data_IF_746977561074
#
_entry.id   IF_746977561074
#
_cell.length_a   1.000
_cell.length_b   1.000
_cell.length_c   1.000
_cell.angle_alpha   90.00
_cell.angle_beta   90.00
_cell.angle_gamma   90.00
#
_symmetry.space_group_name_H-M   'P 1'
#
loop_
_entity.id
_entity.type
_entity.pdbx_description
1 polymer ?
#
# COMPACT_ATOMS: atom_id res chain seq x y z
N UNK A 1 10.30 -18.81 -3.09
CA UNK A 1 10.51 -18.17 -1.63
C UNK A 1 10.22 -16.56 -2.04
N UNK A 2 9.74 -16.19 -1.11
CA UNK A 2 9.35 -15.07 -0.92
C UNK A 2 10.09 -13.63 -1.79
N UNK A 3 11.30 -13.91 -1.24
CA UNK A 3 12.57 -13.27 -2.33
C UNK A 3 12.73 -12.87 -3.32
N UNK A 4 12.20 -14.09 -4.35
CA UNK A 4 12.44 -14.03 -5.52
C UNK A 4 11.12 -13.02 -6.22
N UNK A 5 9.97 -13.22 -5.58
CA UNK A 5 8.79 -11.88 -6.33
C UNK A 5 8.73 -11.10 -5.83
N UNK A 6 9.63 -10.62 -4.61
CA UNK A 6 9.59 -9.23 -3.90
C UNK A 6 10.83 -8.68 -4.86
N UNK A 7 11.68 -9.63 -5.21
CA UNK A 7 12.63 -8.72 -6.79
C UNK A 7 11.77 -8.56 -7.80
N UNK A 8 10.78 -9.51 -8.01
CA UNK A 8 10.50 -9.42 -9.18
C UNK A 8 9.17 -8.14 -9.41
N UNK A 9 8.73 -8.05 -8.13
CA UNK A 9 7.30 -6.66 -7.96
C UNK A 9 8.62 -5.55 -7.46
N UNK A 10 9.89 -5.65 -7.25
CA UNK A 10 10.12 -4.52 -7.54
C UNK A 10 10.93 -2.97 -8.69
N UNK A 11 10.70 -4.35 -9.83
CA UNK A 11 11.09 -4.35 -11.02
C UNK A 11 9.43 -3.62 -12.10
N UNK A 12 8.56 -4.17 -11.74
CA UNK A 12 7.30 -3.84 -12.38
C UNK A 12 6.83 -2.14 -12.26
N UNK A 13 5.89 -1.72 -12.45
CA UNK A 13 5.14 -0.81 -12.30
C UNK A 13 4.58 -0.59 -11.26
N UNK A 14 4.59 0.42 -10.19
CA UNK A 14 3.37 0.54 -9.01
C UNK A 14 2.31 -0.37 -8.92
N UNK A 15 1.30 0.04 -10.43
CA UNK A 15 0.70 -0.73 -10.65
C UNK A 15 0.23 -1.82 -11.82
N UNK A 16 -0.63 -2.98 -11.26
CA UNK A 16 -0.50 -4.06 -12.14
C UNK A 16 -1.66 -5.14 -12.17
N UNK A 17 -2.00 -4.55 -13.35
CA UNK A 17 -3.04 -6.02 -13.47
C UNK A 17 -2.45 -7.41 -13.88
N UNK A 18 -2.85 -8.25 -12.71
CA UNK A 18 -2.13 -9.46 -12.45
C UNK A 18 -3.36 -10.45 -13.15
N UNK A 19 -3.51 -11.56 -13.78
CA UNK A 19 -4.31 -12.41 -14.22
C UNK A 19 -4.49 -13.66 -13.34
N UNK A 20 -3.96 -13.74 -12.30
CA UNK A 20 -4.26 -14.37 -11.23
C UNK A 20 -4.05 -13.94 -9.90
N UNK A 21 -4.66 -14.40 -8.70
CA UNK A 21 -4.33 -13.74 -7.56
C UNK A 21 -2.71 -14.61 -7.14
N UNK A 22 -2.04 -13.97 -6.75
CA UNK A 22 -1.05 -14.46 -6.06
C UNK A 22 -0.98 -15.42 -4.10
N UNK A 23 -1.91 -15.24 -4.15
CA UNK A 23 -2.71 -16.36 -2.54
C UNK A 23 -4.39 -15.79 -3.12
N UNK A 24 -4.62 -17.14 -3.81
CA UNK A 24 -5.74 -17.91 -3.82
C UNK A 24 -6.65 -18.43 -2.68
N UNK A 25 -6.21 -18.17 -1.83
CA UNK A 25 -6.42 -18.79 -0.50
C UNK A 25 -7.13 -17.60 0.17
N UNK A 26 -6.35 -16.67 0.39
CA UNK A 26 -6.71 -15.23 1.02
C UNK A 26 -8.08 -14.64 0.12
N UNK A 27 -7.89 -14.80 -1.53
CA UNK A 27 -8.42 -13.66 -2.64
C UNK A 27 -10.11 -14.78 -2.32
N UNK A 28 -9.99 -15.77 -2.38
CA UNK A 28 -11.45 -16.79 -1.84
C UNK A 28 -12.18 -16.44 -1.14
N UNK A 29 -11.10 -16.13 -0.01
CA UNK A 29 -11.79 -15.70 1.47
C UNK A 29 -12.67 -14.32 1.85
N UNK A 30 -11.96 -13.51 0.74
CA UNK A 30 -12.19 -12.04 0.56
C UNK A 30 -13.46 -12.17 -0.62
N UNK A 31 -13.85 -13.10 -0.82
CA UNK A 31 -15.21 -13.20 -2.13
C UNK A 31 -14.64 -13.09 -3.93
N UNK A 32 -12.95 -13.69 -3.83
CA UNK A 32 -12.77 -13.94 -5.34
C UNK A 32 -13.68 -14.87 -5.80
N UNK A 33 -13.97 -15.39 -7.59
CA UNK A 33 -14.26 -16.17 -7.78
C UNK A 33 -13.83 -16.21 -9.05
N UNK A 34 -13.51 -17.43 -9.75
CA UNK A 34 -12.81 -17.70 -11.03
C UNK A 34 -13.82 -17.33 -12.37
N UNK A 35 -14.39 -16.34 -12.34
CA UNK A 35 -15.85 -15.85 -13.37
C UNK A 35 -15.25 -14.85 -13.99
N UNK A 36 -15.72 -14.36 -15.71
CA UNK A 36 -15.67 -13.06 -15.91
C UNK A 36 -16.35 -11.93 -14.84
N UNK A 37 -15.79 -10.66 -15.29
CA UNK A 37 -16.19 -10.28 -14.33
C UNK A 37 -15.20 -9.52 -13.33
N UNK A 38 -14.21 -10.31 -12.51
CA UNK A 38 -13.43 -10.62 -11.61
C UNK A 38 -12.07 -10.43 -12.09
N UNK A 39 -11.34 -9.08 -11.46
CA UNK A 39 -10.01 -8.17 -11.90
C UNK A 39 -9.52 -7.99 -10.47
N UNK A 40 -8.09 -8.54 -10.76
CA UNK A 40 -7.29 -8.23 -9.84
C UNK A 40 -5.84 -7.44 -10.12
N UNK A 41 -5.85 -6.69 -9.33
CA UNK A 41 -4.60 -5.23 -9.56
C UNK A 41 -3.43 -5.80 -8.26
N UNK A 42 -2.14 -5.79 -8.70
CA UNK A 42 -0.92 -5.57 -7.71
C UNK A 42 -0.96 -4.32 -7.45
N UNK A 43 -0.72 -3.74 -5.89
CA UNK A 43 -0.24 -1.91 -6.39
C UNK A 43 0.68 -2.17 -5.14
N UNK A 44 1.63 -1.42 -5.30
CA UNK A 44 3.05 -0.65 -4.08
C UNK A 44 2.66 0.31 -3.77
N UNK A 45 2.70 0.12 -2.14
CA UNK A 45 2.61 1.17 -1.68
C UNK A 45 3.67 1.18 -0.47
N UNK A 46 4.02 2.35 -0.62
CA UNK A 46 4.99 3.28 0.49
C UNK A 46 4.71 2.71 1.54
N UNK A 47 6.10 2.24 2.17
CA UNK A 47 6.22 1.54 3.59
C UNK A 47 6.85 3.20 4.34
N UNK A 48 6.49 3.10 5.84
CA UNK A 48 6.54 4.30 6.42
C UNK A 48 5.27 5.10 7.44
N UNK A 49 6.15 6.11 7.77
CA UNK A 49 4.72 6.95 8.62
C UNK A 49 4.58 8.12 7.30
N UNK A 50 3.42 8.87 7.92
CA UNK A 50 2.98 9.96 7.50
C UNK A 50 3.58 11.27 7.80
N UNK A 51 4.55 12.04 7.25
CA UNK A 51 5.09 13.72 6.92
C UNK A 51 4.13 14.67 7.09
N UNK A 52 3.97 15.41 7.65
CA UNK A 52 2.88 16.80 7.22
C UNK A 52 3.98 17.14 6.28
N UNK A 53 3.02 17.51 5.20
CA UNK A 53 2.86 18.08 4.22
C UNK A 53 3.26 19.92 4.36
N UNK A 54 4.16 20.59 4.78
CA UNK A 54 4.34 21.70 5.38
C UNK A 54 5.76 22.05 4.87
N UNK A 55 5.42 23.34 3.97
CA UNK A 55 6.66 24.27 3.91
C UNK A 55 7.75 24.62 4.56
N UNK A 56 9.28 24.02 4.45
CA UNK A 56 10.24 24.54 5.30
C UNK A 56 10.25 23.49 6.66
N UNK A 57 9.22 22.51 6.79
CA UNK A 57 8.71 22.34 8.12
C UNK A 57 8.40 22.99 8.97
N UNK A 58 7.42 24.44 8.70
CA UNK A 58 7.60 25.09 9.59
C UNK A 58 5.76 25.04 10.32
N UNK A 59 5.36 25.41 11.16
CA UNK A 59 3.92 25.11 11.67
C UNK A 59 3.81 25.66 12.23
N UNK A 60 2.98 26.96 11.78
CA UNK A 60 2.40 28.18 12.58
C UNK A 60 1.46 27.69 13.48
N UNK A 61 1.61 28.64 14.90
CA UNK A 61 0.54 28.24 15.82
C UNK A 61 1.00 27.59 17.06
N UNK A 62 0.23 26.37 17.90
CA UNK A 62 0.30 26.28 18.94
C UNK A 62 1.64 24.79 19.56
N UNK A 63 2.21 24.80 19.87
CA UNK A 63 3.72 23.86 20.21
C UNK A 63 3.01 22.59 19.82
N UNK A 64 1.54 22.08 20.63
CA UNK A 64 1.28 21.15 20.27
C UNK A 64 0.77 20.42 18.77
N UNK A 65 0.73 21.46 17.71
CA UNK A 65 1.18 20.50 16.75
C UNK A 65 2.52 20.92 15.52
N UNK A 66 3.28 21.26 16.47
CA UNK A 66 4.86 21.53 15.74
C UNK A 66 5.57 19.97 15.15
N UNK A 67 4.35 18.72 15.63
CA UNK A 67 4.94 17.48 15.21
C UNK A 67 4.85 17.06 13.41
N UNK A 68 6.06 16.95 12.89
CA UNK A 68 5.87 16.52 11.16
C UNK A 68 6.42 15.37 10.59
N UNK A 69 7.40 14.55 11.50
CA UNK A 69 7.87 13.12 11.38
C UNK A 69 7.06 12.02 12.08
N UNK A 70 6.51 12.40 13.14
CA UNK A 70 6.31 11.19 14.24
C UNK A 70 4.93 10.83 13.64
N UNK A 71 3.65 11.48 12.81
CA UNK A 71 2.92 11.49 12.72
C UNK A 71 2.15 10.08 12.02
N UNK A 72 1.27 9.27 12.83
CA UNK A 72 0.94 8.12 12.07
C UNK A 72 -0.33 8.56 11.77
N UNK A 73 -0.42 7.64 10.18
CA UNK A 73 -1.47 7.64 9.27
C UNK A 73 -2.65 6.89 9.95
N UNK A 74 -3.88 7.39 10.00
CA UNK A 74 -5.01 6.80 11.00
C UNK A 74 -5.37 5.60 10.03
N UNK A 75 -5.26 5.81 8.98
CA UNK A 75 -5.90 4.51 7.93
C UNK A 75 -4.29 3.12 7.67
N UNK A 76 -5.20 2.07 8.03
CA UNK A 76 -3.72 0.65 7.37
C UNK A 76 -3.71 1.21 6.17
N UNK A 77 -2.19 0.52 6.02
CA UNK A 77 -2.08 0.44 4.60
C UNK A 77 -2.38 -0.99 3.90
N UNK A 78 -3.44 -2.15 4.48
CA UNK A 78 -3.91 -3.10 3.82
C UNK A 78 -4.70 -2.97 2.53
N UNK A 79 -3.75 -2.97 0.88
CA UNK A 79 -4.70 -3.74 0.16
C UNK A 79 -3.90 -5.02 -0.58
N UNK A 80 -4.35 -5.81 -0.30
CA UNK A 80 -4.82 -7.46 -1.11
C UNK A 80 -3.14 -7.42 -1.99
N UNK A 81 -1.72 -7.80 -1.38
CA UNK A 81 -1.74 -9.37 -1.89
C UNK A 81 -1.86 -10.85 -1.38
#
# INVERSE_FOLDING_TARGET
GQRVRCWEYRQQPAIVRITRPTRPDRARRLGFKAKQGYVVYRIRVRRGGRKRPVPKGIVYGKPKHQGITQLKFQQEQEVCC
#
